data_IF_868180988470
#
_entry.id   IF_868180988470
#
_cell.length_a   1.000
_cell.length_b   1.000
_cell.length_c   1.000
_cell.angle_alpha   90.00
_cell.angle_beta   90.00
_cell.angle_gamma   90.00
#
_symmetry.space_group_name_H-M   'P 1'
#
loop_
_entity.id
_entity.type
_entity.pdbx_description
1 polymer ?
2 non-polymer ?
3 non-polymer ?
4 non-polymer ?
5 non-polymer ?
6 non-polymer ?
7 water ?
#
# COMPACT_ATOMS: atom_id res chain seq x y z
N UNK A 10 12.05 2.43 -13.56
CA UNK A 10 12.28 2.38 -12.08
C UNK A 10 11.85 1.04 -11.47
N UNK A 11 12.76 0.42 -10.72
CA UNK A 11 12.43 -0.81 -10.01
C UNK A 11 13.18 -0.83 -8.69
N UNK A 12 12.67 -1.67 -7.80
CA UNK A 12 13.30 -1.91 -6.54
C UNK A 12 14.31 -3.01 -6.73
N UNK A 13 15.27 -3.09 -5.81
CA UNK A 13 16.13 -4.25 -5.75
C UNK A 13 15.26 -5.50 -5.63
N UNK A 14 15.60 -6.56 -6.37
CA UNK A 14 14.87 -7.82 -6.26
C UNK A 14 14.84 -8.41 -4.87
N UNK A 15 15.88 -8.13 -4.06
CA UNK A 15 15.88 -8.62 -2.69
C UNK A 15 14.84 -7.85 -1.84
N UNK A 16 14.72 -6.55 -2.09
CA UNK A 16 13.72 -5.70 -1.39
C UNK A 16 12.32 -6.14 -1.83
N UNK A 17 12.11 -6.29 -3.13
CA UNK A 17 10.80 -6.75 -3.65
C UNK A 17 10.40 -8.10 -3.03
N UNK A 18 11.35 -9.03 -2.94
CA UNK A 18 11.05 -10.34 -2.35
C UNK A 18 10.64 -10.20 -0.89
N UNK A 19 11.32 -9.33 -0.13
CA UNK A 19 10.96 -9.14 1.28
C UNK A 19 9.55 -8.53 1.40
N UNK A 20 9.23 -7.61 0.51
CA UNK A 20 7.89 -7.03 0.52
C UNK A 20 6.89 -8.10 0.22
N UNK A 21 7.20 -8.97 -0.75
CA UNK A 21 6.31 -10.10 -1.04
C UNK A 21 6.11 -11.06 0.11
N UNK A 22 7.16 -11.31 0.90
CA UNK A 22 7.05 -12.14 2.06
C UNK A 22 6.15 -11.47 3.09
N UNK A 23 6.37 -10.17 3.34
CA UNK A 23 5.48 -9.44 4.22
C UNK A 23 4.03 -9.56 3.75
N UNK A 24 3.82 -9.41 2.45
CA UNK A 24 2.46 -9.45 1.91
C UNK A 24 1.82 -10.83 2.15
N UNK A 25 2.57 -11.89 1.90
CA UNK A 25 2.06 -13.24 2.14
C UNK A 25 1.70 -13.44 3.61
N UNK A 26 2.55 -12.96 4.52
CA UNK A 26 2.28 -13.15 5.93
C UNK A 26 1.00 -12.39 6.37
N UNK A 27 0.82 -11.19 5.83
CA UNK A 27 -0.38 -10.40 6.13
C UNK A 27 -1.62 -11.09 5.58
N UNK A 28 -1.53 -11.56 4.34
CA UNK A 28 -2.66 -12.27 3.76
C UNK A 28 -3.01 -13.51 4.57
N UNK A 29 -2.00 -14.13 5.20
CA UNK A 29 -2.19 -15.32 6.03
C UNK A 29 -2.87 -14.96 7.37
N UNK A 30 -2.62 -13.75 7.87
CA UNK A 30 -3.29 -13.27 9.05
C UNK A 30 -4.79 -13.14 8.72
N UNK A 31 -5.09 -12.61 7.54
CA UNK A 31 -6.49 -12.48 7.11
C UNK A 31 -7.15 -13.86 6.97
N UNK A 32 -6.49 -14.77 6.27
CA UNK A 32 -6.95 -16.18 6.19
C UNK A 32 -5.74 -17.13 6.05
N UNK A 33 -5.66 -18.14 6.93
CA UNK A 33 -4.54 -19.11 6.89
C UNK A 33 -4.31 -19.75 5.53
N UNK A 34 -5.41 -20.09 4.86
CA UNK A 34 -5.32 -20.70 3.55
C UNK A 34 -5.68 -19.75 2.45
N UNK A 35 -5.27 -18.49 2.57
CA UNK A 35 -5.60 -17.53 1.48
C UNK A 35 -5.20 -17.98 0.09
N UNK A 36 -4.10 -18.72 -0.04
CA UNK A 36 -3.61 -19.11 -1.38
C UNK A 36 -4.56 -20.07 -2.08
N UNK A 37 -5.44 -20.72 -1.33
CA UNK A 37 -6.47 -21.59 -1.89
C UNK A 37 -7.81 -20.83 -2.05
N UNK A 38 -8.10 -19.91 -1.13
CA UNK A 38 -9.40 -19.23 -1.05
C UNK A 38 -9.56 -18.06 -2.05
N UNK A 39 -8.47 -17.36 -2.34
CA UNK A 39 -8.51 -16.17 -3.18
C UNK A 39 -8.24 -16.55 -4.60
N UNK A 40 -8.76 -15.73 -5.52
CA UNK A 40 -8.61 -15.92 -6.94
C UNK A 40 -8.08 -14.60 -7.53
N UNK A 41 -7.43 -14.63 -8.70
CA UNK A 41 -6.96 -13.42 -9.34
C UNK A 41 -7.99 -12.28 -9.41
N UNK A 42 -9.25 -12.60 -9.75
CA UNK A 42 -10.29 -11.57 -9.88
C UNK A 42 -10.56 -10.83 -8.58
N UNK A 43 -10.25 -11.46 -7.43
CA UNK A 43 -10.39 -10.78 -6.14
C UNK A 43 -9.43 -9.57 -6.08
N UNK A 44 -8.19 -9.78 -6.55
CA UNK A 44 -7.14 -8.77 -6.45
C UNK A 44 -7.39 -7.68 -7.49
N UNK A 45 -7.92 -8.06 -8.65
CA UNK A 45 -8.42 -7.11 -9.63
C UNK A 45 -9.47 -6.16 -9.05
N UNK A 46 -10.44 -6.73 -8.35
CA UNK A 46 -11.49 -5.92 -7.76
C UNK A 46 -10.94 -5.05 -6.65
N UNK A 47 -10.09 -5.60 -5.80
CA UNK A 47 -9.50 -4.77 -4.74
C UNK A 47 -8.70 -3.59 -5.28
N UNK A 48 -7.90 -3.81 -6.34
CA UNK A 48 -7.11 -2.73 -6.89
C UNK A 48 -8.06 -1.69 -7.50
N UNK A 49 -9.08 -2.16 -8.22
CA UNK A 49 -10.11 -1.26 -8.73
C UNK A 49 -10.67 -0.33 -7.68
N UNK A 50 -11.01 -0.89 -6.53
CA UNK A 50 -11.66 -0.14 -5.49
C UNK A 50 -10.68 0.82 -4.81
N UNK A 51 -9.40 0.43 -4.67
CA UNK A 51 -8.42 1.38 -4.16
C UNK A 51 -8.15 2.47 -5.15
N UNK A 52 -8.18 2.12 -6.44
CA UNK A 52 -7.98 3.11 -7.50
C UNK A 52 -9.14 4.14 -7.47
N UNK A 53 -10.36 3.72 -7.16
CA UNK A 53 -11.47 4.66 -6.93
C UNK A 53 -11.22 5.57 -5.72
N UNK A 54 -10.70 5.02 -4.61
CA UNK A 54 -10.32 5.85 -3.45
C UNK A 54 -9.28 6.90 -3.82
N UNK A 55 -8.33 6.46 -4.65
CA UNK A 55 -7.24 7.31 -5.12
C UNK A 55 -7.81 8.46 -5.99
N UNK A 56 -8.66 8.12 -6.96
CA UNK A 56 -9.32 9.13 -7.80
C UNK A 56 -10.15 10.09 -6.94
N UNK A 57 -10.78 9.56 -5.91
CA UNK A 57 -11.63 10.36 -5.07
C UNK A 57 -10.83 11.27 -4.12
N UNK A 58 -9.48 11.17 -4.13
CA UNK A 58 -8.61 12.09 -3.43
C UNK A 58 -8.42 13.39 -4.16
N UNK A 59 -8.98 13.49 -5.35
CA UNK A 59 -8.89 14.70 -6.20
C UNK A 59 -10.28 15.35 -6.34
N UNK A 60 -10.29 16.65 -6.63
CA UNK A 60 -11.55 17.35 -6.82
C UNK A 60 -12.06 17.16 -8.26
N UNK A 61 -12.42 15.93 -8.61
CA UNK A 61 -12.74 15.59 -10.00
C UNK A 61 -14.20 15.96 -10.32
N UNK A 62 -15.05 15.98 -9.30
CA UNK A 62 -16.49 16.22 -9.54
C UNK A 62 -16.74 17.67 -9.91
N UNK A 63 -17.39 17.87 -11.05
CA UNK A 63 -17.67 19.24 -11.53
C UNK A 63 -18.99 19.77 -11.00
N UNK A 64 -19.72 18.93 -10.28
CA UNK A 64 -21.00 19.31 -9.71
C UNK A 64 -21.04 19.38 -8.20
N UNK A 65 -19.95 19.00 -7.51
CA UNK A 65 -19.94 18.93 -6.06
C UNK A 65 -18.64 19.57 -5.59
N UNK A 66 -18.79 20.51 -4.69
CA UNK A 66 -17.65 21.25 -4.11
C UNK A 66 -16.51 21.44 -5.08
N UNK A 67 -16.75 22.24 -6.10
CA UNK A 67 -15.84 22.37 -7.23
C UNK A 67 -14.51 23.02 -6.89
N UNK A 68 -14.47 23.79 -5.80
CA UNK A 68 -13.17 24.40 -5.39
C UNK A 68 -12.47 23.61 -4.27
N UNK A 69 -12.88 22.35 -4.07
CA UNK A 69 -12.19 21.47 -3.16
C UNK A 69 -10.72 21.33 -3.55
N UNK A 70 -9.91 20.99 -2.55
CA UNK A 70 -8.49 20.75 -2.77
C UNK A 70 -8.16 19.25 -2.76
N UNK A 71 -7.17 18.83 -3.55
CA UNK A 71 -6.80 17.41 -3.51
C UNK A 71 -6.20 17.00 -2.17
N UNK A 72 -6.39 15.74 -1.79
CA UNK A 72 -5.84 15.20 -0.55
C UNK A 72 -4.60 14.45 -0.94
N UNK A 73 -3.51 15.18 -1.14
CA UNK A 73 -2.27 14.59 -1.67
C UNK A 73 -1.59 13.66 -0.71
N UNK A 74 -1.82 13.84 0.59
CA UNK A 74 -1.30 12.87 1.55
C UNK A 74 -2.06 11.56 1.45
N UNK A 75 -3.37 11.59 1.22
CA UNK A 75 -4.12 10.36 1.04
C UNK A 75 -3.74 9.62 -0.22
N UNK A 76 -3.30 10.35 -1.26
CA UNK A 76 -2.82 9.72 -2.49
C UNK A 76 -1.75 8.66 -2.16
N UNK A 77 -0.87 9.01 -1.24
CA UNK A 77 0.28 8.13 -0.88
C UNK A 77 -0.25 6.86 -0.25
N UNK A 78 -1.25 7.04 0.61
CA UNK A 78 -1.88 5.88 1.27
C UNK A 78 -2.54 4.97 0.24
N UNK A 79 -3.34 5.53 -0.67
CA UNK A 79 -4.04 4.65 -1.63
C UNK A 79 -3.09 3.97 -2.62
N UNK A 80 -2.03 4.64 -3.04
CA UNK A 80 -1.01 3.96 -3.85
C UNK A 80 -0.39 2.77 -3.09
N UNK A 81 -0.12 2.98 -1.82
CA UNK A 81 0.42 1.93 -0.96
C UNK A 81 -0.56 0.77 -0.86
N UNK A 82 -1.85 1.08 -0.76
CA UNK A 82 -2.86 0.01 -0.71
C UNK A 82 -2.86 -0.80 -2.03
N UNK A 83 -2.77 -0.12 -3.16
CA UNK A 83 -2.72 -0.77 -4.45
C UNK A 83 -1.53 -1.75 -4.48
N UNK A 84 -0.40 -1.31 -3.97
CA UNK A 84 0.80 -2.17 -3.94
C UNK A 84 0.53 -3.45 -3.15
N UNK A 85 -0.17 -3.36 -2.02
CA UNK A 85 -0.43 -4.57 -1.24
C UNK A 85 -1.18 -5.57 -2.14
N UNK A 86 -2.15 -5.08 -2.87
CA UNK A 86 -3.00 -5.94 -3.69
C UNK A 86 -2.33 -6.43 -4.97
N UNK A 87 -1.47 -5.61 -5.54
CA UNK A 87 -0.73 -6.03 -6.74
C UNK A 87 0.37 -7.04 -6.39
N UNK A 88 1.05 -6.86 -5.25
CA UNK A 88 1.94 -7.92 -4.74
C UNK A 88 1.19 -9.25 -4.56
N UNK A 89 -0.03 -9.16 -4.03
CA UNK A 89 -0.85 -10.33 -3.76
C UNK A 89 -1.25 -11.00 -5.07
N UNK A 90 -1.75 -10.22 -6.01
CA UNK A 90 -2.13 -10.75 -7.35
C UNK A 90 -1.00 -11.45 -8.07
N UNK A 91 0.19 -10.87 -7.96
CA UNK A 91 1.40 -11.41 -8.61
C UNK A 91 1.79 -12.77 -8.03
N UNK A 92 1.37 -13.05 -6.80
CA UNK A 92 1.66 -14.39 -6.20
C UNK A 92 0.80 -15.46 -6.79
N UNK A 93 -0.24 -15.05 -7.51
CA UNK A 93 -1.18 -15.97 -8.15
C UNK A 93 -1.10 -16.01 -9.65
N UNK A 94 -0.71 -14.91 -10.28
CA UNK A 94 -0.60 -14.87 -11.72
C UNK A 94 0.54 -14.00 -12.09
N UNK A 95 1.47 -14.54 -12.86
CA UNK A 95 2.45 -13.69 -13.43
C UNK A 95 1.61 -13.17 -14.57
N UNK A 96 2.11 -12.15 -15.18
CA UNK A 96 1.34 -11.42 -16.13
C UNK A 96 1.17 -12.22 -17.43
N UNK A 97 1.89 -13.36 -17.55
CA UNK A 97 1.82 -14.23 -18.74
C UNK A 97 0.50 -14.99 -18.81
N UNK A 98 -0.03 -15.31 -17.62
CA UNK A 98 -1.45 -15.71 -17.41
C UNK A 98 -1.56 -16.64 -16.20
N UNK A 156 4.93 1.15 -19.86
CA UNK A 156 4.47 2.04 -18.80
C UNK A 156 4.09 3.41 -19.31
N UNK A 157 4.95 4.01 -20.13
CA UNK A 157 4.71 5.36 -20.65
C UNK A 157 3.41 5.44 -21.48
N UNK A 158 2.85 4.30 -21.87
CA UNK A 158 1.54 4.24 -22.51
C UNK A 158 0.38 4.46 -21.51
N UNK A 159 0.59 4.11 -20.24
CA UNK A 159 -0.48 4.09 -19.21
C UNK A 159 -0.30 5.18 -18.14
N UNK A 160 0.95 5.55 -17.83
CA UNK A 160 1.23 6.53 -16.78
C UNK A 160 1.77 7.82 -17.36
N UNK A 161 1.29 8.93 -16.83
CA UNK A 161 1.57 10.24 -17.38
C UNK A 161 2.11 11.11 -16.29
N UNK A 162 3.35 11.59 -16.50
CA UNK A 162 4.08 12.40 -15.53
C UNK A 162 4.18 13.86 -15.97
N UNK A 163 4.22 14.80 -15.01
CA UNK A 163 4.20 14.58 -13.57
C UNK A 163 2.78 14.34 -13.08
N UNK A 164 2.63 13.53 -12.03
CA UNK A 164 1.34 13.23 -11.46
C UNK A 164 0.85 14.39 -10.59
N UNK A 165 1.71 15.38 -10.36
CA UNK A 165 1.30 16.60 -9.67
C UNK A 165 0.21 17.30 -10.48
N UNK A 166 0.20 17.10 -11.79
CA UNK A 166 -0.85 17.59 -12.65
C UNK A 166 -2.06 16.68 -12.49
N UNK A 167 -3.15 17.26 -12.02
CA UNK A 167 -4.35 16.50 -11.72
C UNK A 167 -4.92 15.78 -12.95
N UNK A 168 -4.81 16.39 -14.13
CA UNK A 168 -5.27 15.70 -15.35
C UNK A 168 -4.46 14.43 -15.63
N UNK A 169 -3.16 14.52 -15.46
CA UNK A 169 -2.29 13.34 -15.57
C UNK A 169 -2.65 12.26 -14.54
N UNK A 170 -2.90 12.68 -13.32
CA UNK A 170 -3.26 11.75 -12.24
C UNK A 170 -4.55 11.04 -12.54
N UNK A 171 -5.59 11.76 -12.94
CA UNK A 171 -6.88 11.12 -13.20
C UNK A 171 -6.77 10.09 -14.34
N UNK A 172 -6.01 10.43 -15.39
CA UNK A 172 -5.86 9.52 -16.51
C UNK A 172 -5.06 8.27 -16.10
N UNK A 173 -3.93 8.50 -15.45
CA UNK A 173 -3.04 7.43 -14.99
C UNK A 173 -3.74 6.43 -14.08
N UNK A 174 -4.50 6.95 -13.13
CA UNK A 174 -5.08 6.13 -12.09
C UNK A 174 -6.27 5.35 -12.61
N UNK A 175 -6.97 5.92 -13.60
CA UNK A 175 -7.96 5.16 -14.36
C UNK A 175 -7.32 4.03 -15.15
N UNK A 176 -6.14 4.25 -15.69
CA UNK A 176 -5.45 3.20 -16.43
C UNK A 176 -5.00 2.08 -15.50
N UNK A 177 -4.72 2.39 -14.23
CA UNK A 177 -4.44 1.30 -13.26
C UNK A 177 -5.63 0.34 -13.15
N UNK A 178 -6.86 0.87 -13.23
CA UNK A 178 -8.02 0.00 -13.20
C UNK A 178 -8.01 -0.93 -14.42
N UNK A 179 -7.67 -0.40 -15.60
CA UNK A 179 -7.60 -1.25 -16.80
C UNK A 179 -6.57 -2.37 -16.65
N UNK A 180 -5.38 -2.02 -16.15
CA UNK A 180 -4.33 -2.98 -15.91
C UNK A 180 -4.75 -4.05 -14.91
N UNK A 181 -5.42 -3.63 -13.85
CA UNK A 181 -5.94 -4.56 -12.84
C UNK A 181 -6.95 -5.54 -13.43
N UNK A 182 -7.86 -5.05 -14.27
CA UNK A 182 -8.88 -5.91 -14.86
C UNK A 182 -8.26 -6.97 -15.80
N UNK A 183 -7.14 -6.62 -16.42
CA UNK A 183 -6.37 -7.53 -17.27
C UNK A 183 -5.43 -8.45 -16.48
N UNK A 184 -5.40 -8.27 -15.16
CA UNK A 184 -4.59 -9.07 -14.25
C UNK A 184 -3.13 -8.94 -14.56
N UNK A 185 -2.72 -7.72 -14.92
CA UNK A 185 -1.31 -7.43 -15.12
C UNK A 185 -0.76 -6.86 -13.82
N UNK A 186 -0.68 -7.71 -12.81
CA UNK A 186 -0.33 -7.27 -11.46
C UNK A 186 1.08 -6.76 -11.36
N UNK A 187 2.00 -7.44 -12.03
CA UNK A 187 3.39 -6.96 -11.99
C UNK A 187 3.50 -5.58 -12.60
N UNK A 188 2.74 -5.32 -13.66
CA UNK A 188 2.74 -4.00 -14.27
C UNK A 188 2.12 -2.95 -13.34
N UNK A 189 1.08 -3.32 -12.60
CA UNK A 189 0.55 -2.43 -11.58
C UNK A 189 1.61 -2.12 -10.54
N UNK A 190 2.30 -3.13 -10.02
CA UNK A 190 3.42 -2.88 -9.08
C UNK A 190 4.44 -1.87 -9.64
N UNK A 191 4.85 -2.05 -10.90
CA UNK A 191 5.77 -1.13 -11.58
C UNK A 191 5.23 0.28 -11.69
N UNK A 192 3.93 0.38 -11.93
CA UNK A 192 3.21 1.68 -11.97
C UNK A 192 3.27 2.38 -10.65
N UNK A 193 3.04 1.64 -9.57
CA UNK A 193 3.05 2.24 -8.25
C UNK A 193 4.46 2.72 -7.88
N UNK A 194 5.47 1.90 -8.16
CA UNK A 194 6.86 2.26 -7.91
C UNK A 194 7.22 3.53 -8.70
N UNK A 195 6.80 3.59 -9.96
CA UNK A 195 7.04 4.77 -10.82
C UNK A 195 6.32 6.02 -10.27
N UNK A 196 5.09 5.83 -9.79
CA UNK A 196 4.29 6.93 -9.21
C UNK A 196 4.95 7.49 -7.97
N UNK A 197 5.43 6.63 -7.06
CA UNK A 197 6.11 7.11 -5.85
C UNK A 197 7.39 7.83 -6.20
N UNK A 198 8.09 7.31 -7.20
CA UNK A 198 9.34 7.97 -7.65
C UNK A 198 9.00 9.37 -8.17
N UNK A 199 7.95 9.45 -8.97
CA UNK A 199 7.56 10.75 -9.54
C UNK A 199 7.07 11.75 -8.50
N UNK A 200 6.20 11.29 -7.60
CA UNK A 200 5.63 12.16 -6.59
C UNK A 200 6.67 12.51 -5.54
N UNK A 201 7.57 11.56 -5.29
CA UNK A 201 8.63 11.75 -4.31
C UNK A 201 8.24 11.36 -2.92
N UNK A 202 7.60 10.21 -2.75
CA UNK A 202 7.37 9.68 -1.42
C UNK A 202 8.03 8.31 -1.28
N UNK A 203 8.23 7.91 -0.03
CA UNK A 203 9.02 6.71 0.29
C UNK A 203 8.09 5.49 0.35
N UNK A 204 7.92 4.87 -0.82
CA UNK A 204 6.95 3.77 -1.00
C UNK A 204 7.22 2.62 -0.08
N UNK A 205 8.48 2.20 0.02
CA UNK A 205 8.79 1.08 0.92
C UNK A 205 8.43 1.39 2.38
N UNK A 206 8.76 2.59 2.88
CA UNK A 206 8.42 2.96 4.25
C UNK A 206 6.89 3.00 4.46
N UNK A 207 6.19 3.57 3.47
CA UNK A 207 4.70 3.60 3.48
C UNK A 207 4.13 2.20 3.52
N UNK A 208 4.68 1.31 2.71
CA UNK A 208 4.29 -0.09 2.74
C UNK A 208 4.45 -0.74 4.10
N UNK A 209 5.60 -0.61 4.73
CA UNK A 209 5.81 -1.23 6.01
C UNK A 209 4.84 -0.65 7.05
N UNK A 210 4.64 0.67 7.01
CA UNK A 210 3.74 1.31 7.97
C UNK A 210 2.29 0.83 7.79
N UNK A 211 1.82 0.82 6.54
CA UNK A 211 0.41 0.42 6.31
C UNK A 211 0.22 -1.07 6.53
N UNK A 212 1.24 -1.87 6.18
CA UNK A 212 1.24 -3.30 6.50
C UNK A 212 0.98 -3.48 8.00
N UNK A 213 1.67 -2.66 8.83
CA UNK A 213 1.51 -2.80 10.29
C UNK A 213 0.10 -2.42 10.69
N UNK A 214 -0.40 -1.30 10.18
CA UNK A 214 -1.78 -0.89 10.48
C UNK A 214 -2.76 -1.95 10.03
N UNK A 215 -2.53 -2.56 8.88
CA UNK A 215 -3.41 -3.63 8.43
C UNK A 215 -3.50 -4.77 9.41
N UNK A 216 -2.36 -5.15 9.97
CA UNK A 216 -2.34 -6.19 10.99
C UNK A 216 -3.02 -5.76 12.26
N UNK A 217 -2.80 -4.51 12.67
CA UNK A 217 -3.46 -3.95 13.83
C UNK A 217 -4.97 -3.98 13.67
N UNK A 218 -5.44 -3.57 12.50
CA UNK A 218 -6.87 -3.63 12.23
C UNK A 218 -7.42 -5.03 12.43
N UNK A 219 -6.70 -6.04 11.94
CA UNK A 219 -7.15 -7.42 12.14
C UNK A 219 -7.22 -7.82 13.61
N UNK A 220 -6.22 -7.38 14.39
CA UNK A 220 -6.24 -7.59 15.84
C UNK A 220 -7.44 -6.95 16.53
N UNK A 221 -7.88 -5.82 16.02
CA UNK A 221 -8.93 -5.00 16.64
C UNK A 221 -10.32 -5.15 15.97
N UNK A 222 -10.56 -6.29 15.35
CA UNK A 222 -11.90 -6.66 14.89
C UNK A 222 -12.35 -6.15 13.54
N UNK A 223 -11.42 -5.75 12.68
CA UNK A 223 -11.78 -5.30 11.35
C UNK A 223 -12.62 -6.32 10.57
N UNK A 224 -12.26 -7.59 10.68
CA UNK A 224 -12.90 -8.66 9.88
C UNK A 224 -14.30 -8.97 10.40
N UNK A 225 -14.58 -8.61 11.63
CA UNK A 225 -15.93 -8.87 12.18
C UNK A 225 -16.78 -7.61 12.37
N UNK A 226 -16.31 -6.48 11.84
CA UNK A 226 -17.11 -5.28 11.84
C UNK A 226 -17.20 -4.45 13.11
N UNK A 227 -16.27 -4.66 14.05
CA UNK A 227 -16.27 -3.94 15.31
C UNK A 227 -15.21 -2.83 15.35
N UNK A 228 -14.45 -2.66 14.28
CA UNK A 228 -13.40 -1.64 14.24
C UNK A 228 -13.97 -0.29 13.84
N UNK A 229 -13.38 0.79 14.36
CA UNK A 229 -13.76 2.15 14.01
C UNK A 229 -12.49 2.90 13.51
N UNK A 230 -12.48 3.24 12.24
CA UNK A 230 -11.27 3.79 11.56
C UNK A 230 -11.01 5.26 11.87
N UNK A 231 -12.09 6.05 12.06
CA UNK A 231 -11.97 7.47 12.38
C UNK A 231 -12.38 7.68 13.82
N UNK A 232 -11.47 8.25 14.61
CA UNK A 232 -11.72 8.52 16.02
C UNK A 232 -11.20 9.90 16.45
N UNK A 233 -12.07 10.66 17.11
CA UNK A 233 -11.72 12.01 17.57
C UNK A 233 -11.15 12.85 16.42
N UNK A 234 -11.77 12.75 15.25
CA UNK A 234 -11.44 13.54 14.08
C UNK A 234 -10.24 13.06 13.27
N UNK A 235 -9.67 11.91 13.64
CA UNK A 235 -8.44 11.41 12.99
C UNK A 235 -8.66 10.01 12.44
N UNK A 236 -8.44 9.87 11.15
CA UNK A 236 -8.50 8.54 10.47
C UNK A 236 -7.21 7.80 10.80
N UNK A 237 -7.29 6.49 11.03
CA UNK A 237 -6.07 5.69 11.40
C UNK A 237 -4.90 5.90 10.42
N UNK A 238 -5.18 5.91 9.14
CA UNK A 238 -4.16 6.11 8.09
C UNK A 238 -3.36 7.38 8.32
N UNK A 239 -4.01 8.45 8.79
CA UNK A 239 -3.28 9.73 8.97
C UNK A 239 -2.13 9.65 9.94
N UNK A 240 -2.23 8.77 10.92
CA UNK A 240 -1.17 8.66 11.93
C UNK A 240 0.08 8.02 11.35
N UNK A 241 -0.04 7.43 10.17
CA UNK A 241 1.11 6.76 9.55
C UNK A 241 2.19 7.73 9.05
N UNK A 242 1.80 8.89 8.61
CA UNK A 242 2.77 9.85 8.03
C UNK A 242 3.90 10.15 9.00
N UNK A 243 3.55 10.38 10.25
CA UNK A 243 4.53 10.71 11.28
C UNK A 243 5.40 9.54 11.68
N UNK A 244 4.89 8.33 11.50
CA UNK A 244 5.64 7.13 11.80
C UNK A 244 6.79 6.92 10.80
N UNK A 245 6.59 7.39 9.58
CA UNK A 245 7.46 7.19 8.41
C UNK A 245 8.45 8.34 8.18
N UNK A 246 8.13 9.56 8.59
CA UNK A 246 8.94 10.72 8.18
C UNK A 246 10.41 10.65 8.64
N UNK A 247 10.71 10.03 9.80
CA UNK A 247 12.16 9.92 10.17
C UNK A 247 13.04 9.02 9.28
N UNK A 248 12.43 8.27 8.36
CA UNK A 248 13.14 7.22 7.59
C UNK A 248 13.43 7.65 6.17
N UNK A 249 14.70 7.54 5.76
CA UNK A 249 15.06 7.91 4.40
C UNK A 249 14.84 6.73 3.47
N UNK A 250 14.90 6.99 2.17
CA UNK A 250 14.92 5.92 1.18
C UNK A 250 16.08 4.96 1.42
N UNK A 251 17.26 5.49 1.74
CA UNK A 251 18.40 4.58 1.96
C UNK A 251 18.20 3.77 3.21
N UNK A 252 17.59 4.34 4.26
CA UNK A 252 17.34 3.63 5.50
C UNK A 252 16.63 2.30 5.23
N UNK A 253 15.59 2.38 4.38
CA UNK A 253 14.66 1.23 4.23
C UNK A 253 14.98 0.35 3.01
N UNK A 254 16.05 0.69 2.26
CA UNK A 254 16.51 -0.14 1.16
C UNK A 254 17.98 -0.60 1.25
N UNK A 255 18.69 -0.14 2.28
CA UNK A 255 20.11 -0.53 2.49
C UNK A 255 20.23 -2.04 2.59
N UNK A 256 21.13 -2.62 1.81
CA UNK A 256 21.17 -4.08 1.68
C UNK A 256 21.40 -4.79 3.00
N UNK A 257 22.26 -4.23 3.86
CA UNK A 257 22.67 -4.88 5.09
C UNK A 257 21.78 -4.58 6.27
N UNK A 258 21.18 -3.39 6.28
CA UNK A 258 20.53 -2.90 7.50
C UNK A 258 19.02 -2.67 7.38
N UNK A 259 18.44 -2.88 6.20
CA UNK A 259 17.04 -2.50 5.98
C UNK A 259 16.06 -3.15 6.94
N UNK A 260 16.34 -4.39 7.31
CA UNK A 260 15.40 -5.13 8.15
C UNK A 260 15.23 -4.49 9.52
N UNK A 261 16.32 -3.93 10.06
CA UNK A 261 16.24 -3.24 11.32
C UNK A 261 15.35 -1.97 11.22
N UNK A 262 15.50 -1.25 10.12
CA UNK A 262 14.71 -0.03 9.88
C UNK A 262 13.21 -0.38 9.66
N UNK A 263 12.93 -1.47 8.96
CA UNK A 263 11.53 -1.91 8.82
C UNK A 263 10.98 -2.26 10.19
N UNK A 264 11.77 -2.92 11.03
CA UNK A 264 11.33 -3.26 12.38
C UNK A 264 11.01 -1.98 13.16
N UNK A 265 11.85 -0.96 12.99
CA UNK A 265 11.69 0.31 13.69
C UNK A 265 10.35 0.96 13.26
N UNK A 266 10.04 0.95 11.95
CA UNK A 266 8.77 1.48 11.42
C UNK A 266 7.60 0.72 12.08
N UNK A 267 7.67 -0.59 12.08
CA UNK A 267 6.64 -1.40 12.72
C UNK A 267 6.40 -0.99 14.16
N UNK A 268 7.44 -0.88 14.96
CA UNK A 268 7.23 -0.45 16.34
C UNK A 268 6.69 0.97 16.52
N UNK A 269 7.04 1.87 15.62
CA UNK A 269 6.43 3.20 15.66
C UNK A 269 4.94 3.16 15.40
N UNK A 270 4.53 2.30 14.47
CA UNK A 270 3.08 2.14 14.21
C UNK A 270 2.38 1.46 15.37
N UNK A 271 2.98 0.42 15.94
CA UNK A 271 2.43 -0.18 17.14
C UNK A 271 2.28 0.84 18.28
N UNK A 272 3.29 1.68 18.49
CA UNK A 272 3.19 2.76 19.48
C UNK A 272 2.01 3.68 19.23
N UNK A 273 1.83 4.06 17.96
CA UNK A 273 0.77 5.01 17.54
C UNK A 273 -0.63 4.49 17.90
N UNK A 274 -0.78 3.17 17.99
CA UNK A 274 -2.04 2.55 18.28
C UNK A 274 -2.10 1.87 19.63
N UNK A 275 -1.06 2.06 20.43
CA UNK A 275 -1.00 1.53 21.80
C UNK A 275 -1.01 0.01 21.89
N UNK A 276 -0.49 -0.66 20.86
CA UNK A 276 -0.53 -2.12 20.85
C UNK A 276 0.32 -2.65 22.00
N UNK A 277 -0.30 -3.41 22.91
CA UNK A 277 0.50 -4.00 24.02
C UNK A 277 1.70 -4.78 23.49
N UNK A 278 2.85 -4.67 24.15
CA UNK A 278 4.09 -5.30 23.68
C UNK A 278 3.88 -6.78 23.28
N UNK A 279 3.06 -7.50 24.03
CA UNK A 279 2.88 -8.93 23.86
C UNK A 279 2.17 -9.30 22.56
N UNK A 280 1.42 -8.34 22.01
CA UNK A 280 0.66 -8.58 20.80
C UNK A 280 1.40 -8.17 19.53
N UNK A 281 2.55 -7.50 19.71
CA UNK A 281 3.30 -6.99 18.60
C UNK A 281 4.02 -8.12 17.88
N UNK A 282 4.10 -8.00 16.56
CA UNK A 282 4.82 -8.93 15.72
C UNK A 282 6.00 -8.18 15.10
N UNK A 283 7.24 -8.61 15.40
CA UNK A 283 8.42 -7.93 14.93
C UNK A 283 8.79 -8.37 13.50
N UNK A 284 9.82 -7.76 12.92
CA UNK A 284 10.16 -7.99 11.53
C UNK A 284 10.37 -9.46 11.22
N UNK A 285 11.00 -10.19 12.14
CA UNK A 285 11.27 -11.61 11.93
C UNK A 285 10.05 -12.50 11.78
N UNK A 286 8.91 -12.08 12.30
CA UNK A 286 7.67 -12.83 12.09
C UNK A 286 7.35 -12.98 10.63
N UNK A 287 7.76 -11.99 9.82
CA UNK A 287 7.24 -11.84 8.47
C UNK A 287 8.20 -12.34 7.40
N UNK A 288 9.47 -12.50 7.75
CA UNK A 288 10.48 -12.85 6.73
C UNK A 288 10.78 -14.37 6.67
N UNK A 289 10.98 -14.86 5.44
CA UNK A 289 11.45 -16.24 5.20
C UNK A 289 12.94 -16.31 4.86
N UNK A 290 13.61 -15.18 4.67
CA UNK A 290 15.06 -15.14 4.41
C UNK A 290 15.84 -15.40 5.69
X LIG B 1 -5.28 -6.16 2.56
X LIG B 1 -4.26 -7.06 2.40
X LIG B 1 -4.57 -8.39 2.15
X LIG B 1 -5.84 -8.86 2.09
X LIG B 1 -6.87 -7.93 2.28
X LIG B 1 -6.59 -6.61 2.54
X LIG B 1 -3.11 -6.69 2.49
X LIG B 1 -6.05 -10.08 1.86
X LIG B 1 -4.96 -4.76 2.86
X LIG B 1 -4.23 -4.03 1.77
X LIG B 1 -4.62 -2.56 1.93
X LIG B 1 -5.78 -2.63 2.92
X LIG B 1 -3.54 -1.77 2.43
X LIG B 1 -6.14 -4.00 3.06
X LIG B 1 -7.02 -1.84 2.46
X LIG B 1 -7.99 -1.97 3.46
X LIG B 1 -9.41 -1.15 3.32
X LIG B 1 -9.24 0.23 3.91
X LIG B 1 -9.75 -1.06 1.87
X LIG B 1 -10.39 -1.90 4.16
X LIG C 1 -8.52 1.89 3.31
X LIG C 1 -6.92 1.22 3.79
X LIG C 1 -8.57 2.65 4.98
X LIG C 1 -8.44 1.27 1.55
X LIG D 1 -11.58 2.15 2.53
X LIG D 1 -10.21 2.65 2.95
X LIG D 1 -11.48 0.93 1.59
X LIG D 1 -12.21 3.34 1.75
X LIG D 1 -12.46 1.83 3.74
X LIG E 1 -9.93 0.35 0.59
X LIG F 1 -7.28 2.61 0.63
X LIG G 1 -8.98 5.13 1.81
#
# INVERSE_FOLDING_TARGET
>A
GPAMKNARRVSLSPLILRSLAELQDGLNTVVDKNWRQLRRPGDWSLAITMEAAELLDSYPWKWWKNVKAQPDLQNVKIELTDILHFSLSGAMQVSDENSGAVHKAEAGSNGESGKHWCYFDQPRALPAAGGAEYVACVETPGSSLSAPVSADECDLADFMFFPLSDTNNALASFQNIIRLASLQRFQLVTSAVIAAADDIGFNLVAYYVAKHTLNGIRQMKGYKDGTYVKVQKGVEDNELLHGCISPFSLDDVTNEGNYKTKWDDIMHRVYDAFGTPKEERLNIGHWLKS
>B hetero
1 UMP N1 C2 N3 C4 C5 C6 O2 O4 C1' C2' C3' C4' O3' O4' C5' O5' P OP1 OP2 OP3
>C hetero
1 AF3 AL F1 F2 F3
>D hetero
1 PO4 P O1 O2 O3 O4
>E hetero
1 MG MG
>F hetero
1 MG MG
>G hetero
1 NA NA
#
